data_IF_452126265526
#
_entry.id   IF_452126265526
#
_cell.length_a   1.000
_cell.length_b   1.000
_cell.length_c   1.000
_cell.angle_alpha   90.00
_cell.angle_beta   90.00
_cell.angle_gamma   90.00
#
_symmetry.space_group_name_H-M   'P 1'
#
loop_
_entity.id
_entity.type
_entity.pdbx_description
1 polymer ?
#
# COMPACT_ATOMS: atom_id res chain seq x y z
N UNK A 1 14.13 -14.96 41.24
CA UNK A 1 13.55 -14.93 40.02
C UNK A 1 12.96 -13.99 39.64
N UNK A 2 12.47 -13.48 38.51
CA UNK A 2 11.97 -12.42 38.12
C UNK A 2 10.85 -12.81 37.11
N UNK A 3 9.51 -12.27 37.78
CA UNK A 3 8.33 -12.71 36.56
C UNK A 3 8.05 -11.36 36.65
N UNK A 4 8.23 -11.11 34.52
CA UNK A 4 7.93 -9.91 33.71
C UNK A 4 7.31 -9.88 32.89
N UNK A 5 7.10 -9.03 31.98
CA UNK A 5 6.13 -9.03 31.34
C UNK A 5 6.51 -8.79 28.97
N UNK A 6 7.97 -9.18 29.26
CA UNK A 6 8.91 -8.92 28.10
C UNK A 6 8.08 -9.73 26.94
N UNK A 7 7.14 -10.75 27.07
CA UNK A 7 6.13 -11.23 26.13
C UNK A 7 5.37 -9.78 25.10
N UNK A 8 4.79 -9.30 25.50
CA UNK A 8 3.87 -8.03 25.55
C UNK A 8 4.67 -7.56 24.24
N UNK A 9 4.75 -7.78 22.95
CA UNK A 9 4.65 -7.51 21.92
C UNK A 9 4.51 -6.33 21.01
N UNK A 10 4.12 -4.93 21.81
CA UNK A 10 3.63 -4.03 21.44
C UNK A 10 4.33 -2.95 20.64
N UNK A 11 6.23 -3.16 21.07
CA UNK A 11 6.69 -2.31 19.99
C UNK A 11 6.71 -3.07 18.27
N UNK A 12 6.34 -4.19 18.18
CA UNK A 12 6.53 -4.71 16.76
C UNK A 12 5.10 -4.17 16.16
N UNK A 13 3.59 -4.07 16.62
CA UNK A 13 2.57 -3.26 16.56
C UNK A 13 2.48 -1.98 15.86
N UNK A 14 3.44 -1.07 16.99
CA UNK A 14 4.23 0.06 16.68
C UNK A 14 4.48 0.04 15.43
N UNK A 15 5.62 -0.34 15.19
CA UNK A 15 6.49 -0.60 14.10
C UNK A 15 6.09 -1.26 13.16
N UNK A 16 5.17 -1.96 12.79
CA UNK A 16 4.43 -2.45 11.66
C UNK A 16 3.11 -1.83 11.18
N UNK A 17 2.73 -0.84 12.39
CA UNK A 17 1.65 -0.01 12.25
C UNK A 17 1.99 1.35 10.88
N UNK A 18 3.30 1.64 11.61
CA UNK A 18 3.68 3.01 11.14
C UNK A 18 4.21 2.51 9.47
N UNK A 19 5.06 1.70 9.41
CA UNK A 19 5.56 0.90 7.86
C UNK A 19 4.21 0.70 7.29
N UNK A 20 3.29 0.08 7.69
CA UNK A 20 1.81 0.32 6.67
C UNK A 20 1.48 1.30 6.38
N UNK A 21 1.08 2.01 7.22
CA UNK A 21 0.68 3.84 6.88
C UNK A 21 1.80 4.35 6.07
N UNK A 22 3.17 4.22 5.89
CA UNK A 22 4.35 4.85 5.22
C UNK A 22 3.83 4.14 3.87
N UNK A 23 3.77 2.91 4.08
CA UNK A 23 3.57 2.26 2.37
C UNK A 23 2.41 2.97 1.30
N UNK A 24 1.27 3.58 2.46
CA UNK A 24 0.20 3.92 1.61
C UNK A 24 0.51 5.28 1.20
N UNK A 25 1.12 6.07 1.64
CA UNK A 25 1.59 7.50 1.81
C UNK A 25 2.19 7.20 0.32
N UNK A 26 3.67 6.46 0.32
CA UNK A 26 4.32 6.09 -1.08
C UNK A 26 3.59 5.61 -2.44
N UNK A 27 2.48 4.41 -1.97
CA UNK A 27 1.52 4.18 -3.10
C UNK A 27 0.59 5.40 -3.57
N UNK A 28 0.32 6.04 -2.86
CA UNK A 28 -0.35 7.28 -3.26
C UNK A 28 0.44 8.40 -4.11
N UNK A 29 1.32 8.93 -3.68
CA UNK A 29 2.66 9.47 -4.45
C UNK A 29 2.79 8.68 -5.92
N UNK A 30 2.92 7.53 -5.80
CA UNK A 30 3.41 6.97 -7.17
C UNK A 30 2.26 6.27 -8.01
N UNK A 31 1.11 6.67 -7.88
CA UNK A 31 -0.25 6.89 -8.33
C UNK A 31 -0.51 7.47 -8.92
N UNK A 32 -0.21 9.22 -8.17
CA UNK A 32 0.03 10.27 -8.81
C UNK A 32 0.78 10.60 -9.66
N UNK A 33 1.78 10.48 -9.94
CA UNK A 33 2.94 10.32 -10.71
C UNK A 33 2.06 9.50 -11.82
N UNK A 34 2.21 8.40 -12.15
CA UNK A 34 1.97 7.34 -13.05
C UNK A 34 0.57 8.16 -13.59
N UNK A 35 -0.37 8.70 -12.96
CA UNK A 35 -1.99 9.34 -13.41
C UNK A 35 -1.80 10.39 -14.05
N UNK A 36 -0.53 11.42 -13.94
CA UNK A 36 -0.10 12.33 -14.36
C UNK A 36 0.87 12.23 -15.46
N UNK A 37 1.54 11.48 -15.87
CA UNK A 37 2.62 11.06 -16.86
C UNK A 37 1.55 10.16 -18.20
N UNK A 38 0.33 9.68 -17.86
CA UNK A 38 -0.37 8.89 -18.57
C UNK A 38 -1.11 10.04 -19.18
N UNK A 39 -1.63 11.32 -18.42
CA UNK A 39 -2.44 12.01 -19.09
C UNK A 39 -1.79 12.97 -20.01
N UNK A 40 -1.94 12.86 -20.89
CA UNK A 40 -1.80 13.43 -22.20
C UNK A 40 -1.79 15.31 -22.07
N UNK A 41 -3.04 15.99 -21.25
CA UNK A 41 -3.10 16.96 -20.71
C UNK A 41 -2.34 17.47 -19.83
N UNK A 42 -1.25 16.86 -19.07
CA UNK A 42 -0.86 17.09 -17.91
C UNK A 42 1.17 16.61 -18.05
N UNK A 43 1.25 15.73 -19.15
CA UNK A 43 2.44 15.06 -19.34
C UNK A 43 3.26 15.60 -19.84
N UNK A 44 3.27 17.42 -20.37
CA UNK A 44 4.20 18.07 -21.06
C UNK A 44 4.83 17.74 -22.34
N UNK A 45 3.87 16.94 -23.20
CA UNK A 45 3.42 16.87 -24.87
C UNK A 45 3.91 15.05 -24.89
N UNK A 46 3.59 14.45 -24.10
CA UNK A 46 3.27 12.36 -24.53
C UNK A 46 2.44 12.38 -24.97
N UNK A 47 2.45 11.33 -25.17
CA UNK A 47 1.11 10.92 -25.97
C UNK A 47 0.13 10.45 -25.26
N UNK A 48 -1.44 10.10 -25.85
CA UNK A 48 -2.00 10.18 -24.60
C UNK A 48 -2.37 8.63 -24.35
N UNK A 49 -1.74 7.92 -23.34
CA UNK A 49 -2.04 6.73 -23.00
C UNK A 49 -0.52 6.37 -23.04
N UNK A 50 0.46 7.31 -23.23
CA UNK A 50 1.82 6.83 -23.90
C UNK A 50 1.78 5.30 -25.13
N UNK A 51 1.11 5.53 -25.70
CA UNK A 51 0.94 4.97 -26.53
C UNK A 51 1.98 5.28 -27.64
N UNK A 52 2.43 4.53 -28.48
CA UNK A 52 3.84 4.44 -29.54
C UNK A 52 3.33 4.79 -31.06
N UNK A 53 1.88 4.39 -30.95
CA UNK A 53 1.33 4.35 -32.45
C UNK A 53 0.20 5.25 -32.46
N UNK A 54 -0.88 5.09 -33.44
CA UNK A 54 -1.93 6.33 -33.55
C UNK A 54 -2.66 5.98 -31.95
N UNK A 55 -2.73 7.12 -31.41
CA UNK A 55 -3.93 7.19 -30.08
C UNK A 55 -5.03 6.66 -30.57
N UNK A 56 -5.44 7.36 -31.57
CA UNK A 56 -7.48 7.01 -32.10
C UNK A 56 -7.50 5.53 -31.98
N UNK A 57 -6.72 4.56 -32.00
CA UNK A 57 -6.60 3.23 -31.94
C UNK A 57 -5.95 2.49 -30.84
N UNK A 58 -5.12 2.65 -30.13
CA UNK A 58 -4.09 2.41 -29.37
C UNK A 58 -4.24 3.31 -28.11
N UNK A 59 -4.30 2.03 -26.81
CA UNK A 59 -4.79 2.93 -25.58
C UNK A 59 -3.89 2.53 -24.29
N UNK A 60 -2.51 1.98 -24.99
CA UNK A 60 -1.49 1.51 -24.60
C UNK A 60 -1.94 1.36 -22.93
N UNK A 61 -1.30 2.19 -21.78
CA UNK A 61 -1.45 1.66 -20.55
C UNK A 61 -3.03 2.56 -20.09
N UNK A 62 -3.88 2.57 -20.65
CA UNK A 62 -5.16 3.30 -20.25
C UNK A 62 -5.92 2.03 -18.82
N UNK A 63 -5.35 0.66 -19.30
CA UNK A 63 -5.50 -0.54 -18.56
C UNK A 63 -4.88 -0.83 -17.06
N UNK A 64 -3.43 -0.07 -17.45
CA UNK A 64 -2.49 0.10 -16.07
C UNK A 64 -2.96 1.18 -14.89
N UNK A 65 -3.45 2.78 -15.86
CA UNK A 65 -4.28 3.94 -14.53
C UNK A 65 -5.35 3.29 -13.80
N UNK A 66 -5.78 2.46 -14.34
CA UNK A 66 -7.28 1.81 -13.85
C UNK A 66 -6.56 0.61 -12.76
N UNK A 67 -5.91 -0.21 -13.23
CA UNK A 67 -5.26 -1.03 -11.96
C UNK A 67 -4.40 -0.25 -11.03
N UNK A 68 -3.60 0.83 -11.27
CA UNK A 68 -2.88 1.22 -10.60
C UNK A 68 -4.03 2.27 -9.07
N UNK A 69 -4.87 2.59 -9.78
CA UNK A 69 -5.83 2.93 -8.57
C UNK A 69 -6.66 1.98 -7.94
N UNK A 70 -6.55 0.98 -8.52
CA UNK A 70 -7.30 -0.10 -7.51
C UNK A 70 -6.43 -0.30 -6.48
N UNK A 71 -5.25 -0.89 -7.08
CA UNK A 71 -4.37 -1.12 -6.12
C UNK A 71 -4.07 -0.05 -5.03
N UNK A 72 -4.42 1.09 -5.03
CA UNK A 72 -3.96 2.25 -4.37
C UNK A 72 -5.15 2.80 -3.39
N UNK A 73 -6.24 1.56 -3.65
CA UNK A 73 -7.38 1.48 -2.80
C UNK A 73 -7.25 0.38 -2.02
N UNK A 74 -6.76 -0.52 -2.61
CA UNK A 74 -6.68 -1.54 -1.28
C UNK A 74 -5.31 -1.14 -0.72
N UNK A 75 -4.58 -0.69 -0.70
CA UNK A 75 -3.17 -0.23 -0.25
C UNK A 75 -4.12 0.76 1.06
N UNK A 76 -5.14 1.82 0.57
CA UNK A 76 -5.79 2.66 1.00
C UNK A 76 -6.22 2.17 2.74
N UNK A 77 -6.66 0.95 2.38
CA UNK A 77 -7.58 -0.23 3.17
C UNK A 77 -6.80 -0.81 4.21
N UNK A 78 -5.68 -1.51 3.15
CA UNK A 78 -4.28 -1.76 4.42
C UNK A 78 -3.94 -1.22 5.40
N UNK A 79 -3.74 -0.25 4.97
CA UNK A 79 -3.52 1.46 6.14
C UNK A 79 -3.83 1.44 7.61
N UNK A 80 -5.60 1.00 7.98
CA UNK A 80 -6.16 0.77 8.92
C UNK A 80 -4.79 0.16 10.15
N UNK A 81 -5.02 0.79 11.25
CA UNK A 81 -4.61 -0.30 12.38
C UNK A 81 -5.37 -1.39 12.82
N UNK A 82 -4.45 -2.43 13.33
CA UNK A 82 -5.35 -3.41 13.64
C UNK A 82 -5.44 -3.15 15.50
N UNK A 83 -4.51 -2.33 16.25
CA UNK A 83 -4.11 -2.28 17.23
C UNK A 83 -5.53 -1.85 18.51
N UNK A 84 -6.41 -0.88 17.10
CA UNK A 84 -7.50 -0.74 18.24
C UNK A 84 -8.78 -1.92 17.87
N UNK A 85 -8.31 -2.89 17.60
CA UNK A 85 -9.03 -4.44 17.90
C UNK A 85 -9.09 -5.44 18.66
N UNK A 86 -7.71 -4.79 19.67
CA UNK A 86 -7.54 -5.85 21.15
C UNK A 86 -8.99 -6.26 21.60
N UNK A 87 -9.08 -7.39 21.82
CA UNK A 87 -10.06 -8.20 22.99
C UNK A 87 -9.25 -8.74 24.21
N UNK A 88 -10.05 -8.83 24.86
CA UNK A 88 -9.71 -9.26 26.47
C UNK A 88 -9.71 -10.94 26.23
N UNK A 89 -8.47 -11.37 26.34
CA UNK A 89 -8.28 -13.12 25.96
C UNK A 89 -7.93 -13.63 27.31
N UNK A 90 -8.06 -14.61 27.00
CA UNK A 90 -7.57 -15.84 28.59
C UNK A 90 -8.23 -15.31 29.70
N UNK A 91 -9.30 -15.88 29.84
CA UNK A 91 -10.43 -15.31 31.21
C UNK A 91 -9.99 -13.94 31.77
N UNK A 92 -9.78 -13.04 31.20
CA UNK A 92 -9.27 -11.21 31.33
C UNK A 92 -7.45 -11.29 31.55
N UNK A 93 -7.37 -12.58 31.85
CA UNK A 93 -5.60 -12.19 32.39
C UNK A 93 -4.62 -11.62 31.30
N UNK A 94 -4.70 -12.00 29.59
CA UNK A 94 -4.87 -11.02 28.87
C UNK A 94 -5.42 -9.88 27.89
N UNK A 95 -6.12 -9.19 29.21
CA UNK A 95 -7.11 -8.09 28.50
C UNK A 95 -6.57 -6.81 27.77
N UNK A 96 -4.62 -6.82 27.76
CA UNK A 96 -4.37 -6.49 26.83
C UNK A 96 -3.15 -7.17 26.28
N UNK A 97 -3.36 -7.43 24.45
CA UNK A 97 -1.90 -8.22 23.85
C UNK A 97 -1.69 -7.13 22.39
N UNK A 98 -0.62 -7.40 22.17
CA UNK A 98 -0.53 -6.22 20.72
C UNK A 98 -0.96 -6.72 19.60
N UNK A 99 -1.15 -7.75 19.41
CA UNK A 99 -1.44 -8.30 17.91
C UNK A 99 -0.60 -8.57 16.97
N UNK A 100 0.60 -8.41 17.56
CA UNK A 100 1.78 -8.02 16.78
C UNK A 100 2.09 -8.80 15.70
N UNK A 101 1.59 -9.98 15.73
CA UNK A 101 1.64 -10.90 14.23
C UNK A 101 0.12 -10.36 13.15
N UNK A 102 -0.13 -10.24 13.78
CA UNK A 102 -1.68 -9.44 13.03
C UNK A 102 -1.08 -8.33 12.28
N UNK A 103 -1.13 -7.19 12.51
CA UNK A 103 -0.35 -6.32 12.23
C UNK A 103 0.96 -6.54 11.09
N UNK A 104 1.77 -7.65 11.80
CA UNK A 104 2.90 -7.69 10.85
C UNK A 104 2.45 -8.31 9.23
N UNK A 105 1.88 -9.38 9.29
CA UNK A 105 0.49 -10.07 8.36
C UNK A 105 0.11 -8.91 7.36
N UNK A 106 -0.62 -8.30 7.84
CA UNK A 106 -1.69 -6.80 6.96
C UNK A 106 -0.40 -5.93 6.39
N UNK A 107 0.59 -5.93 6.97
CA UNK A 107 1.60 -5.10 6.81
C UNK A 107 2.77 -5.38 5.49
N UNK A 108 2.71 -6.97 5.47
CA UNK A 108 3.12 -7.70 4.70
C UNK A 108 2.61 -7.62 3.16
N UNK A 109 1.01 -7.73 3.32
CA UNK A 109 0.12 -8.01 2.51
C UNK A 109 0.16 -6.43 1.66
N UNK A 110 0.27 -5.16 2.57
CA UNK A 110 1.02 -4.14 1.95
C UNK A 110 2.31 -4.26 1.31
N UNK A 111 2.98 -4.40 1.82
CA UNK A 111 4.35 -4.23 0.48
C UNK A 111 4.10 -5.27 -0.58
N UNK A 112 3.23 -6.38 -0.76
CA UNK A 112 2.55 -7.03 -2.02
C UNK A 112 1.94 -6.16 -2.64
N UNK A 113 1.00 -5.59 -2.12
CA UNK A 113 0.27 -4.55 -2.81
C UNK A 113 0.63 -3.07 -3.46
N UNK A 114 1.64 -2.56 -2.97
CA UNK A 114 2.49 -1.61 -3.27
C UNK A 114 3.66 -2.28 -4.56
N UNK A 115 3.89 -3.20 -4.30
CA UNK A 115 4.79 -3.89 -4.99
C UNK A 115 4.83 -3.96 -6.50
N UNK A 116 3.21 -4.00 -6.38
CA UNK A 116 2.03 -4.03 -7.70
C UNK A 116 2.20 -2.24 -8.51
N UNK A 117 2.05 -1.44 -7.38
CA UNK A 117 2.04 -0.21 -8.05
C UNK A 117 3.56 0.46 -8.40
N UNK A 118 4.38 0.06 -7.71
CA UNK A 118 6.00 0.41 -8.07
C UNK A 118 6.50 -0.45 -9.33
N UNK A 119 5.79 -1.57 -9.62
CA UNK A 119 5.74 -2.44 -10.95
C UNK A 119 5.04 -1.54 -12.03
N UNK A 120 3.94 -0.93 -12.16
CA UNK A 120 3.23 -0.43 -12.78
C UNK A 120 3.86 1.01 -13.18
N UNK A 121 4.00 1.95 -11.88
CA UNK A 121 5.20 3.04 -12.48
C UNK A 121 6.32 3.08 -12.87
N UNK A 122 7.29 2.04 -13.03
CA UNK A 122 8.52 1.52 -13.69
C UNK A 122 8.17 1.44 -15.38
N UNK A 123 7.47 0.48 -15.29
CA UNK A 123 6.49 0.26 -16.01
C UNK A 123 6.26 1.75 -17.45
N UNK A 124 5.48 2.35 -16.27
CA UNK A 124 5.05 3.32 -17.21
C UNK A 124 6.28 4.50 -17.66
N UNK A 125 7.14 4.51 -16.72
CA UNK A 125 8.03 5.69 -16.77
C UNK A 125 9.06 5.29 -17.58
N UNK A 126 9.29 3.85 -18.10
CA UNK A 126 9.85 3.50 -19.18
C UNK A 126 9.28 3.59 -20.72
N UNK A 127 7.94 3.25 -21.06
CA UNK A 127 7.50 3.19 -22.21
C UNK A 127 7.69 4.71 -22.55
#
# INVERSE_FOLDING_TARGET
VHCGANFQAASVTAATEKVRLSLQSIGKMLFSQVSEMINHDLSNGLPPNLAADDPSVSFCLKGLDANTAAYTSELGFLANPVSNHVQSAEMHNQSINSLGLLSARQTFAAIECLSMIVANALYTACQ
#
